data_IF_920480226936
#
_entry.id   IF_920480226936
#
_cell.length_a   1.000
_cell.length_b   1.000
_cell.length_c   1.000
_cell.angle_alpha   90.00
_cell.angle_beta   90.00
_cell.angle_gamma   90.00
#
_symmetry.space_group_name_H-M   'P 1'
#
loop_
_entity.id
_entity.type
_entity.pdbx_description
1 polymer ?
#
# COMPACT_ATOMS: atom_id res chain seq x y z
N UNK A 1 4.82 -10.33 -2.48
CA UNK A 1 2.99 -10.20 -2.82
C UNK A 1 3.09 -11.43 -3.58
N UNK A 2 3.43 -11.50 -4.73
CA UNK A 2 3.41 -12.34 -5.53
C UNK A 2 3.66 -13.77 -5.29
N UNK A 3 4.61 -13.85 -5.10
CA UNK A 3 5.28 -15.18 -4.35
C UNK A 3 4.35 -16.10 -3.42
N UNK A 4 3.51 -15.71 -2.50
CA UNK A 4 2.62 -16.35 -1.36
C UNK A 4 1.14 -16.01 -1.64
N UNK A 5 1.13 -15.10 -2.98
CA UNK A 5 -0.19 -15.36 -3.39
C UNK A 5 -1.44 -14.03 -2.48
N UNK A 6 -0.25 -13.14 -1.57
CA UNK A 6 -1.29 -12.37 -0.58
C UNK A 6 -2.40 -11.45 -1.77
N UNK A 7 -3.42 -11.86 -0.41
CA UNK A 7 -4.66 -11.49 -0.89
C UNK A 7 -4.77 -9.96 -0.13
N UNK A 8 -3.91 -9.79 0.86
CA UNK A 8 -4.09 -8.08 1.37
C UNK A 8 -2.19 -7.93 2.03
N UNK A 9 -2.26 -6.65 2.08
CA UNK A 9 -1.02 -5.79 2.69
C UNK A 9 -1.48 -4.95 3.89
N UNK A 10 -0.47 -5.07 4.61
CA UNK A 10 -0.96 -3.92 5.86
C UNK A 10 0.22 -3.25 6.18
N UNK A 11 0.53 -2.08 5.55
CA UNK A 11 2.04 -1.32 5.97
C UNK A 11 1.90 0.17 6.35
N UNK A 12 2.57 0.96 6.67
CA UNK A 12 2.99 2.42 7.05
C UNK A 12 2.51 2.79 5.89
N UNK A 13 2.42 4.25 5.47
CA UNK A 13 2.65 5.33 4.34
C UNK A 13 3.73 5.53 4.31
N UNK A 14 5.15 5.85 5.38
CA UNK A 14 6.32 5.95 4.90
C UNK A 14 7.15 4.85 4.23
N UNK A 15 6.54 3.64 4.65
CA UNK A 15 6.96 2.53 3.51
C UNK A 15 6.28 2.46 1.91
N UNK A 16 5.40 2.93 1.65
CA UNK A 16 4.67 3.71 0.24
C UNK A 16 5.53 4.43 0.02
N UNK A 17 5.86 5.60 0.71
CA UNK A 17 6.60 6.25 0.07
C UNK A 17 8.27 6.60 -0.29
N UNK A 18 8.92 5.55 0.50
CA UNK A 18 10.15 5.27 0.16
C UNK A 18 10.42 4.49 -1.22
N UNK A 19 9.05 3.71 -1.37
CA UNK A 19 9.15 2.65 -2.52
C UNK A 19 8.78 3.50 -3.84
N UNK A 20 8.11 4.60 -3.62
CA UNK A 20 7.52 5.71 -4.46
C UNK A 20 8.84 6.48 -5.04
N UNK A 21 9.44 6.55 -4.06
CA UNK A 21 10.40 8.06 -3.99
C UNK A 21 11.61 6.92 -4.84
N UNK A 22 11.83 5.85 -4.32
CA UNK A 22 12.77 5.00 -5.25
C UNK A 22 12.33 4.30 -6.95
N UNK A 23 10.83 4.27 -7.23
CA UNK A 23 10.48 3.56 -8.34
C UNK A 23 9.00 4.19 -8.52
N UNK A 24 9.16 5.26 -8.92
CA UNK A 24 7.92 6.27 -9.10
C UNK A 24 6.86 6.24 -10.40
N UNK A 25 7.48 5.03 -11.28
CA UNK A 25 6.79 4.60 -12.20
C UNK A 25 6.30 3.33 -12.01
N UNK A 26 7.20 2.52 -10.91
CA UNK A 26 6.87 1.01 -10.26
C UNK A 26 7.64 -0.10 -11.14
N UNK A 27 8.28 0.21 -11.69
CA UNK A 27 8.70 -0.38 -13.05
C UNK A 27 9.14 -1.91 -12.07
N UNK A 28 9.42 -2.29 -11.04
CA UNK A 28 9.98 -3.34 -10.80
C UNK A 28 8.91 -4.00 -10.31
N UNK A 29 7.96 -3.49 -9.40
CA UNK A 29 6.10 -4.10 -9.54
C UNK A 29 5.83 -4.82 -10.82
N UNK A 30 5.81 -3.80 -11.65
CA UNK A 30 5.28 -4.71 -12.91
C UNK A 30 5.64 -5.88 -13.61
N UNK A 31 6.79 -6.41 -12.98
CA UNK A 31 7.07 -7.66 -13.40
C UNK A 31 7.14 -8.55 -12.24
N UNK A 32 5.60 -8.62 -11.26
CA UNK A 32 5.49 -9.29 -10.37
C UNK A 32 3.51 -9.40 -10.76
N UNK A 33 3.10 -10.66 -10.80
CA UNK A 33 1.85 -10.52 -11.27
C UNK A 33 1.18 -10.56 -9.93
N UNK A 34 0.28 -9.76 -9.89
CA UNK A 34 -0.22 -9.57 -8.44
C UNK A 34 -1.57 -9.77 -8.66
N UNK A 35 -1.98 -11.13 -9.35
CA UNK A 35 -3.89 -11.61 -9.92
C UNK A 35 -4.63 -11.62 -8.04
N UNK A 36 -3.76 -12.16 -7.25
CA UNK A 36 -4.51 -12.68 -6.33
C UNK A 36 -4.69 -11.66 -4.99
N UNK A 37 -4.13 -10.40 -5.24
CA UNK A 37 -4.17 -9.07 -4.72
C UNK A 37 -4.96 -8.34 -4.59
N UNK A 38 -5.75 -7.92 -3.38
CA UNK A 38 -6.91 -7.44 -3.39
C UNK A 38 -7.40 -6.33 -2.39
N UNK A 39 -6.54 -5.92 -1.40
CA UNK A 39 -6.49 -4.52 -0.94
C UNK A 39 -5.22 -4.45 -0.29
N UNK A 40 -5.01 -2.95 -0.54
CA UNK A 40 -3.89 -2.60 0.49
C UNK A 40 -4.45 -1.55 1.33
N UNK A 41 -3.93 -1.77 3.09
CA UNK A 41 -4.21 -0.90 4.18
C UNK A 41 -3.35 -0.14 4.61
N UNK A 42 -3.17 1.01 4.58
CA UNK A 42 -2.17 2.24 5.21
C UNK A 42 -2.56 2.36 6.69
N UNK A 43 -1.47 2.67 7.59
CA UNK A 43 -1.82 3.15 8.83
C UNK A 43 -0.76 3.57 10.22
N UNK A 44 -0.84 3.68 11.20
CA UNK A 44 0.41 4.19 11.68
C UNK A 44 0.74 5.51 11.64
N UNK A 45 0.08 6.40 10.61
CA UNK A 45 0.67 8.13 10.50
C UNK A 45 -0.45 8.22 9.24
N UNK A 46 -0.55 9.74 8.99
CA UNK A 46 -1.06 10.44 8.05
C UNK A 46 -0.60 9.69 6.43
N UNK A 47 -1.16 9.14 5.89
CA UNK A 47 -1.17 9.10 4.19
C UNK A 47 -1.52 10.51 3.50
N UNK A 48 -0.25 11.15 2.94
CA UNK A 48 -0.80 11.70 2.37
C UNK A 48 -1.68 11.52 0.83
N UNK A 49 -2.33 12.39 -0.14
CA UNK A 49 -3.03 12.31 -1.31
C UNK A 49 -2.20 11.73 -2.67
N UNK A 50 -0.97 12.37 -2.28
CA UNK A 50 0.05 11.86 -3.60
C UNK A 50 0.57 10.37 -3.68
N UNK A 51 0.50 9.86 -2.00
CA UNK A 51 0.87 8.53 -1.94
C UNK A 51 -0.09 7.61 -1.66
N UNK A 52 -1.21 8.12 -1.52
CA UNK A 52 -2.45 7.30 -1.51
C UNK A 52 -3.14 6.93 -3.31
N UNK A 53 -2.68 7.74 -4.16
CA UNK A 53 -3.15 7.94 -5.25
C UNK A 53 -2.48 7.32 -5.71
N UNK A 54 -0.92 7.28 -5.69
CA UNK A 54 -0.03 6.92 -6.30
C UNK A 54 -0.21 4.95 -6.33
N UNK A 55 -0.40 4.73 -4.44
CA UNK A 55 -0.52 3.69 -4.69
C UNK A 55 -1.82 2.71 -5.63
N UNK A 56 -3.38 3.47 -5.49
CA UNK A 56 -4.44 3.43 -6.14
C UNK A 56 -4.07 3.15 -7.60
N UNK A 57 -3.10 3.81 -8.35
CA UNK A 57 -2.58 3.52 -9.88
C UNK A 57 -1.77 2.39 -9.83
N UNK A 58 -0.62 1.97 -8.75
CA UNK A 58 0.36 1.28 -9.44
C UNK A 58 -0.42 -0.24 -8.83
N UNK A 59 -1.49 -0.45 -7.73
CA UNK A 59 -1.74 -2.12 -7.74
C UNK A 59 -3.18 -2.36 -7.99
N UNK A 60 -4.00 -1.13 -8.18
CA UNK A 60 -4.87 -0.79 -9.17
C UNK A 60 -6.58 -1.92 -8.07
N UNK A 61 -6.08 -1.96 -6.89
CA UNK A 61 -7.19 -2.51 -5.67
C UNK A 61 -7.24 -1.31 -4.68
N UNK A 62 -8.07 -1.28 -4.03
CA UNK A 62 -9.06 -0.38 -2.99
C UNK A 62 -7.78 -0.43 -2.11
N UNK A 63 -7.56 0.97 -2.09
CA UNK A 63 -6.28 1.64 -0.83
C UNK A 63 -6.91 2.22 0.19
N UNK A 64 -6.84 1.58 1.31
CA UNK A 64 -7.70 1.96 2.66
C UNK A 64 -6.73 2.77 3.86
N UNK A 65 -6.67 4.11 3.97
CA UNK A 65 -5.99 4.63 5.16
C UNK A 65 -7.19 4.69 6.24
N UNK A 66 -6.83 3.48 6.91
CA UNK A 66 -7.21 3.67 8.11
C UNK A 66 -6.60 4.01 9.80
N UNK A 67 -7.39 4.80 10.60
CA UNK A 67 -6.74 5.19 11.50
C UNK A 67 -7.08 4.16 12.76
N UNK A 68 -6.26 3.89 13.78
CA UNK A 68 -6.43 3.59 14.87
C UNK A 68 -4.73 3.72 15.57
N UNK A 69 -4.74 3.75 16.99
CA UNK A 69 -3.61 3.91 17.91
C UNK A 69 -3.67 2.72 19.54
N UNK A 70 -2.59 2.53 19.38
CA UNK A 70 -2.91 1.31 21.20
C UNK A 70 -4.07 2.07 21.58
N UNK A 71 -3.93 3.20 22.17
CA UNK A 71 -4.30 3.53 23.46
C UNK A 71 -6.22 3.78 22.97
N UNK A 72 -6.73 3.74 21.85
CA UNK A 72 -8.04 3.45 21.55
C UNK A 72 -8.77 2.66 22.31
N UNK A 73 -9.28 2.75 23.85
CA UNK A 73 -10.26 1.71 24.01
C UNK A 73 -11.63 1.73 23.36
N UNK A 74 -12.15 0.69 23.36
CA UNK A 74 -13.54 0.98 22.50
C UNK A 74 -14.88 1.80 23.25
#
# INVERSE_FOLDING_TARGET
LAEHGVAALFTAPTAIRAIRQQDPGAALGKQYSLTRFKTLFVAGERCDVETLEWSKNVFRVPVLDHWWQTGIKP
#
